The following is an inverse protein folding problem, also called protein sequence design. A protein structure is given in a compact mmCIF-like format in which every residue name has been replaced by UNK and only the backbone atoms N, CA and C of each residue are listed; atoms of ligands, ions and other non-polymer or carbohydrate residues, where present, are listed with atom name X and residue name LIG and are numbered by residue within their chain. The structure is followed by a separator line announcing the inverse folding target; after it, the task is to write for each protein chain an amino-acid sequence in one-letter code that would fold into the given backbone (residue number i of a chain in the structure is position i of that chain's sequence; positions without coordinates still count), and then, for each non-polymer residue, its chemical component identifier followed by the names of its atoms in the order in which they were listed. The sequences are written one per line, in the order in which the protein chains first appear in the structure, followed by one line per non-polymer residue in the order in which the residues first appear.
data_IF_973122931234
#
_entry.id   IF_973122931234
#
_cell.length_a   1.000
_cell.length_b   1.000
_cell.length_c   1.000
_cell.angle_alpha   90.00
_cell.angle_beta   90.00
_cell.angle_gamma   90.00
#
_symmetry.space_group_name_H-M   'P 1'
#
loop_
_entity.id
_entity.type
_entity.pdbx_description
1 polymer ?
#
# COMPACT_ATOMS: atom_id res chain seq x y z
N UNK A 1 6.35 -22.13 5.21
CA UNK A 1 5.16 -21.46 6.46
C UNK A 1 4.65 -20.10 5.70
N UNK A 2 5.33 -19.05 5.73
CA UNK A 2 5.19 -17.77 5.51
C UNK A 2 4.14 -17.89 4.20
N UNK A 3 4.92 -18.24 2.87
CA UNK A 3 4.62 -18.35 1.92
C UNK A 3 2.96 -18.38 1.89
N UNK A 4 2.57 -19.54 2.32
CA UNK A 4 0.99 -20.47 2.84
C UNK A 4 0.43 -19.66 3.37
N UNK A 5 0.48 -18.92 4.71
CA UNK A 5 -0.39 -18.14 5.40
C UNK A 5 -0.61 -16.88 4.31
N UNK A 6 0.48 -15.87 3.45
CA UNK A 6 0.13 -14.86 2.62
C UNK A 6 -0.80 -15.57 1.17
N UNK A 7 -0.76 -16.71 0.75
CA UNK A 7 -1.64 -17.10 -0.17
C UNK A 7 -2.75 -17.44 0.56
N UNK A 8 -2.73 -17.73 1.82
CA UNK A 8 -4.35 -18.15 2.17
C UNK A 8 -5.16 -16.58 2.72
N UNK A 9 -4.16 -15.67 3.14
CA UNK A 9 -5.15 -14.34 3.87
C UNK A 9 -5.63 -13.67 2.16
N UNK A 10 -4.94 -13.87 1.20
CA UNK A 10 -5.34 -13.38 0.31
C UNK A 10 -6.29 -14.31 -0.27
N UNK A 11 -6.50 -15.51 -0.88
CA UNK A 11 -7.70 -16.18 -0.65
C UNK A 11 -8.93 -15.82 0.34
N UNK A 12 -8.68 -14.98 1.83
CA UNK A 12 -9.67 -14.96 2.53
C UNK A 12 -10.40 -13.27 2.12
N UNK A 13 -9.15 -12.53 1.54
CA UNK A 13 -9.52 -11.18 1.10
C UNK A 13 -10.75 -11.47 -0.13
N UNK A 14 -10.17 -12.42 -1.23
CA UNK A 14 -10.80 -12.60 -2.45
C UNK A 14 -12.46 -13.29 -2.18
N UNK A 15 -12.59 -13.65 -1.29
CA UNK A 15 -14.26 -14.31 -0.69
C UNK A 15 -14.62 -13.21 -0.29
N UNK A 16 -13.98 -12.07 0.98
CA UNK A 16 -14.82 -11.10 1.57
C UNK A 16 -14.82 -10.25 0.66
N UNK A 17 -14.65 -9.93 -0.08
CA UNK A 17 -14.90 -8.87 -1.56
C UNK A 17 -15.64 -9.37 -2.63
N UNK A 18 -15.82 -10.67 -2.83
CA UNK A 18 -16.63 -11.35 -3.93
C UNK A 18 -17.74 -11.54 -3.10
N UNK A 19 -18.02 -12.28 -1.98
CA UNK A 19 -19.42 -12.15 -1.52
C UNK A 19 -19.72 -10.67 -0.26
N UNK A 20 -19.37 -10.01 -0.24
CA UNK A 20 -19.43 -9.45 1.28
C UNK A 20 -19.34 -7.93 0.49
N UNK A 21 -18.82 -7.51 -0.96
CA UNK A 21 -18.28 -6.48 -1.17
C UNK A 21 -17.74 -5.57 -0.73
N UNK A 22 -16.74 -6.11 0.71
CA UNK A 22 -15.62 -5.17 1.51
C UNK A 22 -14.52 -5.84 1.88
N UNK A 23 -13.94 -5.28 2.33
CA UNK A 23 -12.43 -5.88 2.90
C UNK A 23 -12.59 -6.23 4.02
N UNK A 24 -12.07 -7.74 4.41
CA UNK A 24 -12.16 -7.97 6.15
C UNK A 24 -11.46 -7.35 7.03
N UNK A 25 -12.09 -7.07 8.18
CA UNK A 25 -10.92 -6.71 9.21
C UNK A 25 -10.09 -7.39 9.84
N UNK A 26 -8.97 -6.69 10.22
CA UNK A 26 -7.92 -7.77 10.81
C UNK A 26 -8.21 -9.16 11.86
N UNK A 27 -9.19 -8.84 12.27
CA UNK A 27 -9.51 -9.89 13.17
C UNK A 27 -10.31 -10.64 12.26
N UNK A 28 -10.84 -10.72 11.71
CA UNK A 28 -11.54 -11.80 10.59
C UNK A 28 -10.04 -12.24 9.82
N UNK A 29 -9.41 -11.68 9.31
CA UNK A 29 -8.35 -12.27 8.33
C UNK A 29 -7.47 -13.16 9.53
N UNK A 30 -7.34 -12.85 10.81
CA UNK A 30 -6.56 -13.59 11.87
C UNK A 30 -7.04 -15.07 12.15
N UNK A 31 -8.54 -14.75 13.07
CA UNK A 31 -8.93 -15.98 13.12
C UNK A 31 -9.53 -16.82 11.98
N UNK A 32 -9.64 -16.20 10.54
CA UNK A 32 -10.13 -17.34 9.55
C UNK A 32 -8.72 -17.98 9.00
N UNK A 33 -7.79 -17.12 8.82
CA UNK A 33 -6.30 -18.14 8.55
C UNK A 33 -6.27 -19.13 9.74
N UNK A 34 -6.58 -18.64 11.27
CA UNK A 34 -5.54 -19.41 11.69
C UNK A 34 -6.82 -20.87 11.85
N UNK A 35 -8.49 -20.55 11.37
CA UNK A 35 -9.32 -21.53 11.71
C UNK A 35 -8.93 -22.65 10.47
N UNK A 36 -8.40 -22.17 9.39
CA UNK A 36 -8.04 -22.74 7.85
C UNK A 36 -7.10 -23.85 8.01
N UNK A 37 -5.54 -22.86 8.92
CA UNK A 37 -4.37 -23.67 8.86
C UNK A 37 -4.47 -24.50 10.45
N UNK A 38 -5.12 -24.50 11.22
CA UNK A 38 -5.68 -25.76 12.15
C UNK A 38 -6.80 -26.97 10.97
N UNK A 39 -6.73 -26.86 9.89
CA UNK A 39 -7.70 -27.59 9.10
C UNK A 39 -9.33 -28.00 9.81
N UNK A 40 -9.31 -26.73 10.91
CA UNK A 40 -10.87 -26.60 11.17
C UNK A 40 -12.34 -26.45 9.66
N UNK A 41 -11.83 -25.37 9.29
CA UNK A 41 -12.46 -24.89 8.11
C UNK A 41 -11.31 -25.15 6.86
N UNK A 42 -11.98 -24.88 5.56
CA UNK A 42 -11.60 -24.58 4.32
C UNK A 42 -12.21 -23.43 3.71
N UNK A 43 -11.68 -22.82 2.63
CA UNK A 43 -12.11 -22.11 1.84
C UNK A 43 -13.68 -21.96 1.36
N UNK A 44 -13.58 -22.84 1.10
CA UNK A 44 -15.34 -23.52 0.51
C UNK A 44 -16.24 -23.02 1.58
N UNK A 45 -15.84 -23.94 2.78
CA UNK A 45 -16.71 -23.64 3.95
C UNK A 45 -16.71 -22.32 4.15
N UNK A 46 -15.63 -21.30 4.38
CA UNK A 46 -15.95 -20.05 4.75
C UNK A 46 -16.67 -19.33 3.27
N UNK A 47 -16.41 -19.65 2.33
CA UNK A 47 -17.40 -19.16 1.12
C UNK A 47 -19.04 -19.43 1.69
N UNK A 48 -19.56 -20.44 2.37
CA UNK A 48 -20.33 -20.91 2.83
C UNK A 48 -20.75 -19.99 3.83
N UNK A 49 -20.20 -20.09 5.16
CA UNK A 49 -20.36 -19.18 6.27
C UNK A 49 -20.40 -17.51 5.41
N UNK A 50 -20.09 -17.02 4.90
CA UNK A 50 -20.28 -15.98 4.34
C UNK A 50 -21.43 -15.57 3.72
N UNK A 51 -21.95 -16.64 2.91
CA UNK A 51 -22.98 -17.02 2.35
C UNK A 51 -24.15 -16.80 3.31
N UNK A 52 -24.13 -17.40 4.03
CA UNK A 52 -25.16 -17.35 5.32
C UNK A 52 -24.90 -16.17 6.05
N UNK A 53 -24.56 -15.20 5.71
CA UNK A 53 -24.16 -14.21 6.97
C UNK A 53 -25.20 -13.29 7.03
N UNK A 54 -25.84 -12.51 7.23
CA UNK A 54 -27.05 -11.58 7.73
C UNK A 54 -26.55 -10.36 6.73
N UNK A 55 -25.24 -10.06 6.83
CA UNK A 55 -24.60 -9.30 6.00
C UNK A 55 -24.56 -9.61 4.34
N UNK A 56 -24.44 -11.18 4.15
CA UNK A 56 -24.28 -11.26 2.79
C UNK A 56 -26.11 -11.06 2.56
N UNK A 57 -26.82 -11.41 2.98
CA UNK A 57 -28.61 -11.19 3.04
C UNK A 57 -29.20 -9.96 2.31
N UNK A 58 -28.35 -9.06 3.03
CA UNK A 58 -28.62 -7.77 3.02
C UNK A 58 -28.26 -7.15 1.83
N UNK A 59 -27.04 -7.60 1.45
CA UNK A 59 -26.46 -7.40 0.43
C UNK A 59 -27.02 -7.86 -0.97
N UNK A 60 -27.40 -9.12 -1.20
CA UNK A 60 -28.85 -9.77 -2.17
C UNK A 60 -30.01 -8.72 -2.77
N UNK A 61 -30.57 -8.02 -1.02
CA UNK A 61 -31.55 -7.49 -1.32
C UNK A 61 -31.33 -5.62 -2.00
N UNK A 62 -29.60 -5.20 -2.01
CA UNK A 62 -29.33 -4.17 -3.04
C UNK A 62 -29.33 -5.36 -4.48
N UNK A 63 -29.98 -4.80 -5.07
CA UNK A 63 -29.44 -5.46 -7.02
C UNK A 63 -27.80 -4.75 -7.25
N UNK A 64 -27.12 -5.62 -6.79
CA UNK A 64 -25.84 -5.26 -7.54
C UNK A 64 -25.45 -5.42 -8.76
N UNK A 65 -25.22 -4.59 -9.59
CA UNK A 65 -24.48 -4.76 -10.85
C UNK A 65 -23.45 -6.08 -10.76
N UNK A 66 -23.66 -6.47 -11.61
CA UNK A 66 -23.29 -8.22 -11.61
C UNK A 66 -21.56 -7.75 -12.10
N UNK A 67 -20.79 -7.81 -10.76
CA UNK A 67 -19.55 -7.69 -10.80
C UNK A 67 -18.65 -8.61 -12.17
N UNK A 68 -17.89 -7.65 -13.26
CA UNK A 68 -17.04 -8.00 -13.50
C UNK A 68 -16.05 -8.52 -12.86
N UNK A 69 -15.82 -10.20 -13.29
CA UNK A 69 -14.21 -10.45 -12.66
C UNK A 69 -13.71 -9.47 -11.67
N UNK A 70 -12.50 -9.32 -10.78
CA UNK A 70 -11.85 -8.97 -10.02
C UNK A 70 -10.54 -9.23 -11.03
N UNK A 71 -9.98 -8.61 -12.06
CA UNK A 71 -8.65 -8.68 -12.22
C UNK A 71 -7.29 -8.59 -11.66
N UNK A 72 -6.96 -9.92 -11.54
CA UNK A 72 -5.61 -9.34 -10.47
C UNK A 72 -4.17 -9.07 -11.86
N UNK A 73 -4.15 -7.64 -12.06
CA UNK A 73 -2.88 -7.24 -13.22
C UNK A 73 -2.48 -5.79 -12.74
N UNK A 74 -2.63 -5.67 -11.36
CA UNK A 74 -2.42 -3.92 -10.78
C UNK A 74 -1.38 -4.69 -9.61
N UNK A 75 -0.29 -3.41 -9.86
CA UNK A 75 0.46 -3.81 -8.53
C UNK A 75 0.15 -3.41 -7.12
N UNK A 76 -0.78 -2.79 -7.09
CA UNK A 76 -1.36 -2.24 -5.83
C UNK A 76 -3.06 -3.02 -6.10
N UNK A 77 -3.69 -2.98 -4.53
CA UNK A 77 -5.20 -2.91 -4.94
C UNK A 77 -5.72 -1.68 -5.48
N UNK A 78 -6.70 -1.19 -6.55
CA UNK A 78 -7.68 -0.02 -7.05
C UNK A 78 -8.52 -0.54 -6.22
N UNK A 79 -8.64 1.36 -5.88
CA UNK A 79 -9.89 1.58 -5.10
C UNK A 79 -10.32 2.96 -5.50
N UNK A 80 -11.91 2.87 -5.39
CA UNK A 80 -12.59 3.61 -6.14
C UNK A 80 -13.54 3.88 -5.02
N UNK A 81 -13.94 5.38 -4.38
CA UNK A 81 -15.08 5.94 -3.92
C UNK A 81 -15.40 4.72 -2.39
N UNK A 82 -13.99 4.62 -2.05
CA UNK A 82 -14.09 3.44 -0.80
C UNK A 82 -14.10 1.96 -0.88
N UNK A 83 -14.50 1.83 -2.31
CA UNK A 83 -14.40 -0.36 -2.55
C UNK A 83 -13.20 0.15 -3.37
N UNK A 84 -12.73 -1.60 -2.86
CA UNK A 84 -11.86 -2.16 -3.78
C UNK A 84 -12.19 -3.16 -5.07
N UNK A 85 -12.12 -2.18 -5.94
CA UNK A 85 -12.46 -3.11 -7.18
C UNK A 85 -11.77 -3.94 -8.16
N UNK A 86 -9.95 -3.70 -7.66
CA UNK A 86 -8.97 -4.89 -8.23
C UNK A 86 -8.29 -5.29 -7.28
N UNK A 87 -7.73 -6.36 -7.47
CA UNK A 87 -6.88 -6.76 -6.37
C UNK A 87 -5.45 -6.61 -7.27
N UNK A 88 -4.38 -6.37 -6.42
CA UNK A 88 -2.73 -6.13 -6.54
C UNK A 88 -2.30 -7.85 -6.56
N UNK A 89 -1.28 -7.91 -6.68
CA UNK A 89 -0.06 -9.05 -6.52
C UNK A 89 0.57 -8.72 -5.33
N UNK A 90 0.57 -6.90 -4.80
CA UNK A 90 1.49 -7.03 -3.26
C UNK A 90 -0.20 -6.96 -2.66
N UNK A 91 0.12 -7.63 -1.39
CA UNK A 91 -0.84 -7.27 -0.49
C UNK A 91 -0.58 -6.18 0.39
N UNK A 92 -1.93 -5.11 -0.40
CA UNK A 92 -1.64 -3.37 0.26
C UNK A 92 -1.87 -3.47 2.01
N UNK A 93 -3.20 -4.20 2.29
CA UNK A 93 -3.35 -4.23 3.26
C UNK A 93 -2.99 -4.32 4.65
N UNK A 94 -1.92 -5.22 5.06
CA UNK A 94 -1.63 -5.36 6.46
C UNK A 94 -0.13 -3.84 6.17
N UNK A 95 0.45 -3.83 5.03
CA UNK A 95 1.13 -2.43 5.15
C UNK A 95 0.30 -0.91 5.18
N UNK A 96 -0.90 -1.05 4.80
CA UNK A 96 -1.48 0.31 5.49
C UNK A 96 -1.82 0.46 6.86
N UNK A 97 -2.18 -0.89 7.35
CA UNK A 97 -2.55 -0.83 8.48
C UNK A 97 -1.40 -0.58 9.88
N UNK A 98 -0.49 -0.73 9.09
CA UNK A 98 0.98 0.22 9.81
C UNK A 98 0.89 1.16 9.87
N UNK A 99 0.91 1.51 8.46
CA UNK A 99 0.29 3.26 8.38
C UNK A 99 -0.47 4.00 9.39
N UNK A 100 -1.43 3.09 9.14
CA UNK A 100 -2.70 3.87 10.13
C UNK A 100 -2.43 4.09 11.30
N UNK A 101 -2.05 2.92 11.91
CA UNK A 101 -1.40 2.95 13.41
C UNK A 101 -1.09 4.27 13.70
N UNK A 102 0.48 4.23 12.79
CA UNK A 102 1.21 6.06 12.70
C UNK A 102 0.39 7.30 13.07
N UNK A 103 -0.92 7.22 11.47
CA UNK A 103 -1.45 8.48 11.15
C UNK A 103 -2.50 8.57 12.65
N UNK A 104 -3.06 7.50 13.26
CA UNK A 104 -3.74 8.29 14.22
C UNK A 104 -3.19 8.91 15.55
N UNK A 105 -1.51 8.98 15.55
CA UNK A 105 -1.08 10.04 16.58
C UNK A 105 -1.55 11.13 16.34
N UNK A 106 -2.15 11.98 15.31
CA UNK A 106 -2.10 13.13 14.69
C UNK A 106 -2.95 13.34 15.26
N UNK A 107 -3.55 14.30 15.79
CA UNK A 107 -4.73 14.41 16.11
C UNK A 107 -5.43 15.95 15.82
N UNK A 108 -5.23 16.08 14.50
CA UNK A 108 -5.28 17.05 13.15
C UNK A 108 -5.47 16.61 11.73
N UNK A 109 -5.83 17.71 11.15
CA UNK A 109 -5.42 16.51 9.69
C UNK A 109 -3.58 16.92 9.32
N UNK A 110 -3.32 15.89 8.40
CA UNK A 110 -2.23 15.35 7.85
C UNK A 110 -1.71 15.57 6.88
N UNK A 111 -0.28 16.14 6.51
CA UNK A 111 0.39 16.05 5.03
C UNK A 111 1.04 14.90 4.52
N UNK A 112 0.72 14.14 3.69
CA UNK A 112 1.48 12.84 3.29
C UNK A 112 1.89 13.03 1.02
N UNK A 113 2.95 12.78 1.81
CA UNK A 113 3.79 12.49 0.38
C UNK A 113 3.42 10.83 -0.10
N UNK A 114 3.17 10.95 -0.90
CA UNK A 114 2.87 9.54 -1.72
C UNK A 114 3.79 9.42 -2.74
N UNK A 115 5.00 8.81 -2.80
CA UNK A 115 6.18 8.71 -3.77
C UNK A 115 5.57 7.45 -4.44
N UNK A 116 5.56 7.18 -5.99
CA UNK A 116 5.38 6.28 -6.71
C UNK A 116 4.10 5.45 -6.13
N UNK A 117 3.13 6.53 -6.12
CA UNK A 117 1.91 5.99 -5.63
C UNK A 117 0.97 4.91 -6.44
N UNK A 118 1.66 4.71 -7.25
CA UNK A 118 1.56 3.52 -8.31
C UNK A 118 -0.46 4.04 -8.85
N UNK A 119 -0.97 2.53 -8.59
CA UNK A 119 -2.53 2.93 -8.52
C UNK A 119 -3.06 3.50 -7.46
N UNK A 120 -2.55 4.45 -6.55
CA UNK A 120 -3.02 5.06 -5.35
C UNK A 120 -3.78 4.73 -4.50
N UNK A 121 -3.67 3.10 -4.02
CA UNK A 121 -4.50 2.94 -2.21
C UNK A 121 -3.87 3.51 -1.76
N UNK A 122 -2.29 3.65 -1.11
CA UNK A 122 -2.61 4.04 0.04
C UNK A 122 -2.95 5.54 0.23
N UNK A 123 -2.38 6.23 -0.83
CA UNK A 123 -3.32 7.77 -0.78
C UNK A 123 -4.38 7.90 -0.83
N UNK A 124 -5.16 7.12 -1.59
CA UNK A 124 -6.69 7.16 -1.28
C UNK A 124 -7.46 6.75 -0.05
N UNK A 125 -7.12 5.50 0.04
CA UNK A 125 -7.56 4.99 1.49
C UNK A 125 -7.28 5.77 2.83
N UNK A 126 -6.01 6.68 2.99
CA UNK A 126 -5.67 7.59 3.96
C UNK A 126 -6.35 8.77 3.97
N UNK A 127 -6.96 9.09 2.35
CA UNK A 127 -7.67 10.73 2.05
C UNK A 127 -8.97 10.15 2.81
N UNK A 128 -9.14 8.78 2.55
CA UNK A 128 -10.94 8.19 3.25
C UNK A 128 -10.69 8.80 4.53
N UNK A 129 -9.28 7.75 5.73
CA UNK A 129 -9.76 8.07 7.25
C UNK A 129 -9.74 9.60 7.58
N UNK A 130 -8.55 9.90 6.73
CA UNK A 130 -7.80 11.11 7.63
C UNK A 130 -8.21 12.49 6.72
N UNK A 131 -8.26 13.44 7.67
CA UNK A 131 -8.65 15.00 6.82
C UNK A 131 -7.17 15.20 6.49
N UNK A 132 -6.96 16.00 5.54
CA UNK A 132 -5.41 16.56 5.54
C UNK A 132 -5.01 16.59 3.83
N UNK A 133 -4.02 16.55 3.12
CA UNK A 133 -3.52 17.22 1.87
C UNK A 133 -2.90 15.73 1.50
N UNK A 134 -3.05 15.47 0.61
CA UNK A 134 -2.57 14.15 0.17
C UNK A 134 -1.87 14.40 -1.25
N UNK A 135 -0.50 14.12 -1.17
CA UNK A 135 0.02 14.20 -2.60
C UNK A 135 0.47 13.16 -3.32
N UNK A 136 0.22 12.80 -4.44
CA UNK A 136 0.64 11.66 -5.14
C UNK A 136 1.71 11.94 -6.12
N UNK A 137 2.58 10.75 -6.43
CA UNK A 137 3.46 11.13 -7.30
C UNK A 137 3.62 9.86 -8.01
N UNK A 138 3.34 9.78 -8.94
CA UNK A 138 3.63 8.42 -10.11
C UNK A 138 4.45 9.49 -11.46
N UNK A 139 5.07 8.09 -11.77
CA UNK A 139 5.58 8.39 -12.93
C UNK A 139 5.03 7.72 -14.56
N UNK A 140 4.78 6.69 -13.93
CA UNK A 140 4.33 5.59 -14.90
C UNK A 140 2.67 5.58 -15.49
N UNK A 141 2.35 6.10 -15.94
CA UNK A 141 1.39 6.73 -16.73
C UNK A 141 -0.08 5.09 -16.99
N UNK A 142 0.84 3.65 -17.06
CA UNK A 142 0.32 2.81 -17.20
C UNK A 142 -0.29 2.35 -16.06
N UNK A 143 -0.18 2.93 -14.73
CA UNK A 143 -0.80 2.54 -13.59
C UNK A 143 -2.00 3.40 -13.45
N UNK A 144 -3.21 4.44 -14.59
CA UNK A 144 -3.59 4.16 -14.14
C UNK A 144 -4.05 5.75 -13.27
N UNK A 145 -3.58 6.49 -12.77
CA UNK A 145 -3.59 7.01 -11.63
C UNK A 145 -4.15 8.22 -11.87
N UNK A 146 -4.31 8.77 -12.58
CA UNK A 146 -5.23 10.01 -13.41
C UNK A 146 -6.35 9.64 -13.17
N UNK A 147 -7.14 8.63 -13.98
CA UNK A 147 -8.45 7.75 -14.13
C UNK A 147 -8.81 7.44 -12.68
N UNK A 148 -7.98 6.93 -11.32
CA UNK A 148 -8.55 6.69 -10.22
C UNK A 148 -8.39 7.85 -9.73
N UNK A 149 -8.18 9.01 -9.97
CA UNK A 149 -7.97 10.22 -8.86
C UNK A 149 -9.53 10.56 -9.53
N UNK A 150 -10.23 10.67 -10.88
CA UNK A 150 -11.13 11.52 -11.65
C UNK A 150 -12.12 10.42 -10.93
N UNK A 151 -12.36 9.28 -10.83
CA UNK A 151 -12.78 8.66 -10.74
C UNK A 151 -13.30 8.82 -8.84
N UNK A 152 -12.59 8.58 -8.06
CA UNK A 152 -12.31 8.93 -6.72
C UNK A 152 -13.20 10.31 -6.46
N UNK A 153 -12.74 11.56 -6.97
CA UNK A 153 -13.26 12.83 -6.78
C UNK A 153 -13.20 13.44 -5.64
N UNK A 154 -11.83 13.23 -4.89
CA UNK A 154 -11.59 13.51 -4.20
C UNK A 154 -10.80 15.11 -4.58
N UNK A 155 -10.76 16.01 -3.44
CA UNK A 155 -10.65 17.17 -3.54
C UNK A 155 -9.29 17.94 -2.84
N UNK A 156 -8.77 16.72 -1.87
CA UNK A 156 -7.97 16.80 -1.01
C UNK A 156 -6.65 16.07 -1.41
N UNK A 157 -6.78 15.67 -2.72
CA UNK A 157 -5.56 14.81 -3.50
C UNK A 157 -4.92 15.67 -4.64
N UNK A 158 -3.50 15.84 -4.38
CA UNK A 158 -2.81 16.26 -5.22
C UNK A 158 -2.26 15.31 -6.66
N UNK A 159 -2.49 15.39 -7.54
CA UNK A 159 -1.64 14.40 -8.45
C UNK A 159 -0.69 15.10 -9.28
N UNK A 160 0.44 14.54 -9.30
CA UNK A 160 1.90 14.86 -9.78
C UNK A 160 2.61 13.78 -10.99
N UNK A 161 2.13 13.55 -11.73
CA UNK A 161 2.63 12.65 -13.07
C UNK A 161 4.07 13.06 -13.49
N UNK A 162 5.16 12.93 -12.81
CA UNK A 162 6.23 13.38 -12.75
C UNK A 162 7.10 12.16 -12.05
N UNK A 163 8.47 12.04 -12.71
CA UNK A 163 9.63 11.42 -12.08
C UNK A 163 9.95 12.64 -11.64
N UNK A 164 10.42 12.20 -9.98
CA UNK A 164 10.95 12.53 -9.45
C UNK A 164 12.40 12.52 -9.11
N UNK A 165 13.31 13.49 -9.10
CA UNK A 165 14.84 13.38 -8.89
C UNK A 165 15.01 14.05 -6.94
N UNK A 166 16.39 14.13 -6.93
CA UNK A 166 16.78 14.60 -5.68
C UNK A 166 16.28 15.76 -5.99
N UNK A 167 16.50 16.95 -7.24
CA UNK A 167 16.48 18.30 -6.91
C UNK A 167 15.04 18.58 -7.02
N UNK A 168 14.22 17.80 -7.68
CA UNK A 168 12.61 18.46 -7.29
C UNK A 168 12.06 17.99 -5.77
N UNK A 169 12.83 16.86 -4.95
CA UNK A 169 12.56 16.67 -3.97
C UNK A 169 13.11 17.66 -2.91
N UNK A 170 14.48 18.16 -3.15
CA UNK A 170 14.92 19.22 -2.65
C UNK A 170 13.94 20.68 -2.68
N UNK A 171 13.64 21.39 -3.75
CA UNK A 171 12.84 22.26 -4.11
C UNK A 171 11.16 22.05 -3.44
N UNK A 172 10.85 20.63 -3.42
CA UNK A 172 9.73 20.46 -2.54
C UNK A 172 9.80 20.68 -0.55
N UNK A 173 10.91 20.18 -0.13
CA UNK A 173 11.35 20.55 0.95
C UNK A 173 11.01 21.73 1.11
N UNK A 174 12.02 22.83 0.10
CA UNK A 174 12.03 24.18 0.79
C UNK A 174 10.69 24.86 1.07
N UNK A 175 9.69 23.91 0.28
CA UNK A 175 8.12 24.71 0.56
C UNK A 175 7.03 24.00 1.44
N UNK A 176 7.41 22.96 1.43
CA UNK A 176 6.32 22.13 2.24
C UNK A 176 7.46 20.58 3.05
N UNK A 177 7.23 20.86 4.37
CA UNK A 177 7.62 19.39 5.10
C UNK A 177 6.15 18.94 5.57
N UNK A 178 6.24 17.44 4.75
CA UNK A 178 5.01 16.62 5.00
C UNK A 178 4.74 15.77 6.69
N UNK A 179 3.80 15.30 6.55
CA UNK A 179 4.00 14.87 8.21
C UNK A 179 4.32 13.36 8.38
N UNK A 180 3.69 12.40 7.28
CA UNK A 180 3.94 11.79 6.40
C UNK A 180 4.51 11.36 4.98
N UNK A 181 6.18 10.71 4.64
CA UNK A 181 6.43 10.59 3.66
C UNK A 181 6.45 8.79 3.40
N UNK A 182 5.61 8.22 2.30
CA UNK A 182 5.72 7.16 2.00
C UNK A 182 6.16 6.86 1.17
N UNK A 183 7.57 6.32 0.81
CA UNK A 183 8.28 5.69 -0.26
C UNK A 183 8.45 3.97 -0.21
N UNK A 184 7.56 3.33 -0.66
CA UNK A 184 7.30 2.06 -0.93
C UNK A 184 7.77 1.20 -2.47
N UNK A 185 8.43 1.17 -2.17
CA UNK A 185 9.58 -0.13 -2.77
C UNK A 185 9.83 1.06 -4.55
N UNK A 186 9.97 2.52 -4.03
CA UNK A 186 10.57 3.75 -5.22
C UNK A 186 11.65 3.83 -5.52
N UNK A 187 12.49 3.91 -4.07
CA UNK A 187 13.47 4.88 -4.04
C UNK A 187 14.76 4.22 -5.01
N UNK A 188 15.05 2.83 -5.40
CA UNK A 188 15.70 2.16 -6.21
C UNK A 188 15.49 2.36 -7.81
N UNK A 189 14.34 3.53 -8.11
CA UNK A 189 14.46 4.09 -9.25
C UNK A 189 14.65 5.56 -9.82
N UNK A 190 15.15 6.05 -8.60
CA UNK A 190 16.42 7.36 -8.46
C UNK A 190 17.25 6.93 -9.36
N UNK A 191 17.74 7.70 -9.75
CA UNK A 191 19.69 7.71 -10.73
C UNK A 191 20.27 8.14 -9.62
N UNK A 192 20.06 9.03 -8.63
CA UNK A 192 20.96 9.16 -7.19
C UNK A 192 21.25 8.38 -6.29
N UNK A 193 22.36 8.60 -5.57
CA UNK A 193 22.33 7.76 -4.63
C UNK A 193 21.65 7.24 -3.29
N UNK A 194 21.52 6.37 -3.30
CA UNK A 194 20.33 5.46 -2.19
C UNK A 194 20.08 6.53 -1.03
N UNK A 195 21.75 6.71 -0.08
CA UNK A 195 21.32 7.42 0.87
C UNK A 195 21.06 9.12 0.74
N UNK A 196 21.45 9.70 -0.29
CA UNK A 196 21.07 11.24 -0.25
C UNK A 196 19.63 11.07 -0.78
N UNK A 197 18.92 10.34 -1.19
CA UNK A 197 17.39 10.17 -1.57
C UNK A 197 16.79 10.10 -0.41
N UNK A 198 17.18 9.05 0.66
CA UNK A 198 16.31 8.46 1.99
C UNK A 198 16.98 9.79 2.87
N UNK A 199 17.57 10.37 3.26
CA UNK A 199 18.49 11.16 3.90
C UNK A 199 17.43 12.54 3.84
N UNK A 200 17.14 13.43 2.32
CA UNK A 200 16.41 13.83 1.86
C UNK A 200 14.76 13.79 2.53
N UNK A 201 14.17 12.52 1.96
CA UNK A 201 12.92 11.93 2.45
C UNK A 201 12.68 12.04 3.97
N UNK A 202 13.69 11.46 4.38
CA UNK A 202 13.39 11.67 6.03
C UNK A 202 13.56 12.95 6.68
N UNK A 203 14.62 13.93 5.98
CA UNK A 203 14.41 15.29 6.40
C UNK A 203 13.19 16.19 6.19
N UNK A 204 12.20 15.96 5.33
CA UNK A 204 11.34 16.31 4.91
C UNK A 204 10.43 16.28 5.63
N UNK A 205 10.10 15.15 6.50
CA UNK A 205 8.79 14.44 7.06
C UNK A 205 8.83 14.07 8.48
N UNK A 206 8.29 14.01 9.32
CA UNK A 206 7.74 13.53 10.82
C UNK A 206 8.31 12.32 10.50
N UNK A 207 7.62 11.46 9.70
CA UNK A 207 7.62 10.22 9.48
C UNK A 207 7.91 9.75 7.98
N UNK A 208 8.71 8.97 7.97
CA UNK A 208 8.85 7.92 6.65
C UNK A 208 8.53 6.98 6.64
N UNK A 209 7.76 6.35 6.03
CA UNK A 209 7.61 4.92 5.51
C UNK A 209 8.73 4.35 4.73
N UNK A 210 9.92 3.79 4.22
CA UNK A 210 10.58 3.58 3.27
C UNK A 210 10.06 1.41 3.20
N UNK A 211 10.05 1.07 1.85
CA UNK A 211 9.89 -0.06 1.81
C UNK A 211 10.53 -0.48 0.75
N UNK A 212 11.89 -1.43 0.52
CA UNK A 212 13.15 -2.07 0.20
C UNK A 212 12.95 -3.57 -0.78
N UNK A 213 12.65 -3.18 -2.07
CA UNK A 213 12.43 -4.46 -2.64
C UNK A 213 13.44 -5.74 -2.21
N UNK A 214 12.76 -7.01 -1.98
CA UNK A 214 13.46 -8.13 -1.36
C UNK A 214 14.84 -8.61 -2.58
N UNK A 215 15.85 -8.52 -2.06
CA UNK A 215 17.23 -8.97 -2.86
C UNK A 215 16.73 -10.34 -3.35
N UNK A 216 15.54 -11.43 -3.07
CA UNK A 216 15.59 -12.42 -4.19
C UNK A 216 14.12 -12.07 -5.04
N UNK A 217 13.53 -11.45 -5.00
CA UNK A 217 12.84 -10.34 -5.85
C UNK A 217 13.49 -10.77 -7.45
N UNK A 218 12.85 -11.62 -8.21
CA UNK A 218 14.06 -11.58 -9.71
C UNK A 218 13.56 -10.30 -10.78
N UNK A 219 13.48 -9.58 -10.42
CA UNK A 219 13.05 -8.14 -10.85
C UNK A 219 13.94 -7.81 -12.00
N UNK A 220 13.90 -8.77 -13.54
CA UNK A 220 13.94 -8.21 -14.68
C UNK A 220 14.46 -6.63 -14.90
N UNK A 221 14.55 -6.19 -14.03
CA UNK A 221 14.74 -4.16 -14.56
C UNK A 221 16.56 -4.35 -14.22
N UNK A 222 16.27 -3.34 -15.33
CA UNK A 222 17.82 -2.94 -15.42
C UNK A 222 18.54 -2.31 -14.27
N UNK A 223 17.66 -1.70 -13.22
CA UNK A 223 18.38 -1.03 -11.64
C UNK A 223 18.73 -2.20 -11.02
N UNK A 224 18.04 -3.23 -10.85
CA UNK A 224 18.11 -4.49 -10.30
C UNK A 224 19.64 -4.72 -10.34
N UNK A 225 20.24 -4.78 -11.13
CA UNK A 225 21.63 -4.90 -11.47
C UNK A 225 22.47 -3.98 -10.58
N UNK A 226 22.04 -2.73 -10.18
CA UNK A 226 22.92 -1.59 -9.40
C UNK A 226 22.44 -1.94 -8.38
N UNK A 227 21.09 -2.16 -7.71
CA UNK A 227 21.26 -2.99 -6.23
C UNK A 227 21.61 -3.81 -5.89
N UNK A 228 22.40 -4.91 -6.34
CA UNK A 228 23.12 -6.08 -6.62
C UNK A 228 24.51 -5.70 -6.30
N UNK A 229 24.50 -4.53 -7.32
CA UNK A 229 26.43 -4.10 -6.89
C UNK A 229 26.70 -3.33 -6.08
N UNK A 230 25.71 -2.71 -5.41
CA UNK A 230 25.82 -1.61 -4.02
C UNK A 230 25.65 -2.31 -3.10
N UNK A 231 25.92 -3.43 -2.35
CA UNK A 231 25.18 -4.11 -1.42
C UNK A 231 24.68 -2.99 -0.55
N UNK A 232 23.45 -3.01 -0.64
CA UNK A 232 22.60 -1.91 0.54
C UNK A 232 23.20 -2.55 1.67
N UNK A 233 24.26 -2.19 2.55
CA UNK A 233 23.89 -2.55 3.90
C UNK A 233 22.67 -1.38 4.58
N UNK A 234 21.64 -1.58 4.61
CA UNK A 234 20.70 -0.83 4.93
C UNK A 234 20.75 -0.62 6.58
N UNK A 235 21.25 -2.26 6.74
CA UNK A 235 21.71 -2.79 8.43
C UNK A 235 22.39 -1.71 9.10
N UNK A 236 23.67 -1.17 8.47
CA UNK A 236 24.60 -0.20 8.49
C UNK A 236 24.46 0.82 8.34
N UNK A 237 23.36 1.49 7.65
CA UNK A 237 23.26 2.66 7.12
C UNK A 237 22.25 3.24 8.19
N UNK A 238 21.24 2.56 8.43
CA UNK A 238 19.86 2.74 9.23
C UNK A 238 19.84 3.57 10.72
N UNK A 239 21.52 2.75 11.21
CA UNK A 239 21.30 2.84 12.83
C UNK A 239 22.36 4.41 12.76
N UNK A 240 22.63 5.13 11.81
CA UNK A 240 23.27 6.01 11.47
C UNK A 240 22.21 7.37 11.55
N UNK A 241 21.31 6.81 10.87
CA UNK A 241 19.97 7.98 10.71
C UNK A 241 19.46 8.61 12.35
N UNK A 242 19.81 9.89 12.77
CA UNK A 242 19.37 10.39 13.87
C UNK A 242 17.78 10.06 14.38
N UNK A 243 17.00 9.57 13.80
CA UNK A 243 16.01 8.82 14.05
C UNK A 243 16.11 7.44 14.58
N UNK A 244 14.91 6.98 15.23
CA UNK A 244 14.58 5.89 15.37
C UNK A 244 13.81 5.41 14.11
N UNK A 245 14.11 4.75 13.60
CA UNK A 245 13.51 3.47 12.56
C UNK A 245 13.09 2.61 13.38
N UNK A 246 11.64 3.04 13.67
CA UNK A 246 10.60 1.30 13.89
C UNK A 246 10.52 0.43 12.47
N UNK A 247 11.57 -0.13 12.62
CA UNK A 247 11.20 -1.01 11.39
C UNK A 247 10.22 -2.09 11.53
N UNK A 248 9.35 -1.49 10.18
CA UNK A 248 8.08 -1.62 10.09
C UNK A 248 8.65 -3.26 9.30
N UNK A 249 8.77 -4.57 10.13
CA UNK A 249 8.92 -5.91 9.19
C UNK A 249 7.92 -6.42 8.16
N UNK A 250 7.98 -5.75 7.53
CA UNK A 250 7.78 -6.30 6.46
C UNK A 250 8.47 -7.60 6.29
N UNK A 251 7.60 -9.02 6.83
CA UNK A 251 8.34 -10.15 6.53
C UNK A 251 7.56 -10.17 5.18
N UNK A 252 8.15 -10.02 3.97
CA UNK A 252 8.15 -10.68 2.95
C UNK A 252 9.51 -11.78 2.73
N UNK A 253 8.61 -13.07 3.00
CA UNK A 253 9.18 -14.01 1.88
C UNK A 253 7.85 -14.77 1.84
#
# INVERSE_FOLDING_TARGET
MKLFVMTMRKSIREQYLKLLDREPTLDDLDFYADEIQKNKINLEQLSTLLKNSNEYAELQKKEIPQNESIKIDTYNDVRIQGQTISLGYRESIERYQEIFKFCKKFNRPISVLDLGAAEGYFTFRLSEDFSGVFVAVESDSKRNLLDSCKKNNRQNILLLEKQMNLKHLQSLKEVQHFDIVLALNVVHHFDEPFQDVLELLVSMSSFCFFEHPNPLENTATKNSSRLKSEKLNLENFLPQLPWVLEQLHSQTL
#
